data_IF_757748073368
#
_entry.id   IF_757748073368
#
_cell.length_a   1.000
_cell.length_b   1.000
_cell.length_c   1.000
_cell.angle_alpha   90.00
_cell.angle_beta   90.00
_cell.angle_gamma   90.00
#
_symmetry.space_group_name_H-M   'P 1'
#
loop_
_entity.id
_entity.type
_entity.pdbx_description
1 polymer ?
#
# COMPACT_ATOMS: atom_id res chain seq x y z
N UNK A 1 -13.00 -5.97 -3.96
CA UNK A 1 -12.70 -5.26 -3.09
C UNK A 1 -12.17 -3.37 -3.44
N UNK A 2 -12.52 -2.43 -3.08
CA UNK A 2 -12.34 -1.20 -3.24
C UNK A 2 -11.16 -0.79 -3.53
N UNK A 3 -10.56 0.41 -4.80
CA UNK A 3 -9.16 0.93 -4.09
C UNK A 3 -8.32 1.49 -3.23
N UNK A 4 -9.84 1.99 -2.11
CA UNK A 4 -9.00 2.81 -0.53
C UNK A 4 -8.62 1.49 0.13
N UNK A 5 -9.68 0.39 -0.10
CA UNK A 5 -9.12 -0.68 1.24
C UNK A 5 -7.95 -1.20 0.50
N UNK A 6 -7.36 -1.49 -0.33
CA UNK A 6 -6.53 -2.38 -0.90
C UNK A 6 -5.35 -1.30 -0.46
N UNK A 7 -5.50 0.25 -1.17
CA UNK A 7 -4.13 1.16 -1.00
C UNK A 7 -3.73 1.24 0.85
N UNK A 8 -5.16 0.80 1.68
CA UNK A 8 -4.92 0.91 3.21
C UNK A 8 -4.43 -0.52 3.30
N UNK A 9 -4.29 -1.36 2.75
CA UNK A 9 -4.00 -2.68 2.78
C UNK A 9 -2.27 -2.41 3.10
N UNK A 10 -1.63 -1.96 1.79
CA UNK A 10 -0.73 -1.70 1.02
C UNK A 10 -0.14 -0.91 2.16
N UNK A 11 -0.42 -0.16 2.40
CA UNK A 11 0.03 1.23 3.66
C UNK A 11 0.40 0.70 5.15
N UNK A 12 -0.67 -0.38 5.47
CA UNK A 12 -0.18 -1.04 6.72
C UNK A 12 1.08 -1.88 6.82
N UNK A 13 1.05 -3.15 5.21
CA UNK A 13 1.91 -3.65 5.40
C UNK A 13 3.32 -3.12 5.01
N UNK A 14 3.20 -2.40 4.39
CA UNK A 14 4.71 -1.00 4.63
C UNK A 14 4.70 -0.58 5.86
N UNK A 15 4.21 0.20 6.47
CA UNK A 15 4.55 0.45 8.02
C UNK A 15 4.89 -0.27 8.71
N UNK A 16 3.91 -1.85 8.66
CA UNK A 16 4.82 -2.76 9.49
C UNK A 16 5.96 -3.12 9.07
N UNK A 17 6.34 -3.34 7.95
CA UNK A 17 7.97 -4.01 7.85
C UNK A 17 9.16 -2.76 7.90
N UNK A 18 8.67 -1.58 8.11
CA UNK A 18 9.51 -0.31 8.64
C UNK A 18 10.01 -0.75 9.35
N UNK A 19 9.85 -1.31 10.72
CA UNK A 19 10.01 -1.89 12.24
C UNK A 19 10.07 -3.00 12.56
N UNK A 20 9.70 -3.88 11.57
CA UNK A 20 9.57 -5.27 11.79
C UNK A 20 9.92 -5.99 10.84
N UNK A 21 10.92 -7.55 11.40
CA UNK A 21 11.41 -8.09 10.23
C UNK A 21 10.59 -9.17 9.75
N UNK A 22 10.99 -9.56 8.24
CA UNK A 22 10.09 -10.36 7.75
C UNK A 22 10.72 -11.71 7.94
N UNK A 23 11.73 -11.90 9.05
CA UNK A 23 12.65 -13.10 9.46
C UNK A 23 11.66 -13.62 10.67
N UNK A 24 11.04 -12.50 11.29
CA UNK A 24 10.02 -12.82 12.54
C UNK A 24 8.87 -12.78 12.35
N UNK A 25 7.85 -12.14 11.11
CA UNK A 25 6.54 -12.43 11.19
C UNK A 25 6.42 -12.70 9.59
N UNK A 26 6.28 -13.91 8.81
CA UNK A 26 5.95 -14.27 7.75
C UNK A 26 5.25 -13.40 6.56
N UNK A 27 5.55 -12.68 5.53
CA UNK A 27 5.07 -11.43 5.19
C UNK A 27 3.68 -11.93 4.32
N UNK A 28 3.21 -13.42 3.83
CA UNK A 28 2.29 -14.08 3.40
C UNK A 28 0.73 -13.40 4.45
N UNK A 29 1.52 -14.02 5.76
CA UNK A 29 0.33 -13.61 6.85
C UNK A 29 -0.24 -12.30 7.50
N UNK A 30 1.14 -11.97 7.38
CA UNK A 30 0.98 -10.42 7.58
C UNK A 30 0.38 -9.32 6.59
N UNK A 31 0.67 -10.09 5.51
CA UNK A 31 -0.24 -9.29 4.08
C UNK A 31 -1.40 -9.31 4.09
N UNK A 32 -1.90 -10.97 4.28
CA UNK A 32 -3.41 -11.31 4.73
C UNK A 32 -4.46 -10.41 5.56
N UNK A 33 -3.61 -10.29 6.90
CA UNK A 33 -4.03 -9.80 7.89
C UNK A 33 -4.31 -8.29 8.21
N UNK A 34 -3.28 -7.90 6.86
CA UNK A 34 -3.08 -6.19 6.79
C UNK A 34 -4.70 -6.07 5.59
N UNK A 35 -4.39 -6.80 4.91
CA UNK A 35 -5.83 -6.98 3.92
C UNK A 35 -7.29 -7.00 4.72
N UNK A 36 -6.84 -7.79 5.44
CA UNK A 36 -8.32 -7.92 6.19
C UNK A 36 -8.93 -7.12 7.46
N UNK A 37 -7.81 -6.69 8.05
CA UNK A 37 -7.79 -5.36 8.86
C UNK A 37 -8.46 -4.11 8.03
N UNK A 38 -7.92 -3.71 6.48
CA UNK A 38 -8.53 -3.01 6.30
C UNK A 38 -9.78 -2.80 5.59
N UNK A 39 -10.52 -3.96 5.39
CA UNK A 39 -11.89 -4.14 4.76
C UNK A 39 -12.66 -3.62 6.25
N UNK A 40 -11.87 -4.06 7.57
CA UNK A 40 -12.74 -3.60 8.71
C UNK A 40 -12.97 -2.20 8.87
N UNK A 41 -11.39 -1.75 9.23
CA UNK A 41 -11.80 -0.08 8.87
C UNK A 41 -11.85 0.88 8.23
N UNK A 42 -12.06 0.38 6.48
CA UNK A 42 -12.92 0.92 5.51
C UNK A 42 -14.37 0.54 5.80
N UNK A 43 -14.71 -0.24 6.21
CA UNK A 43 -15.98 -0.48 6.73
C UNK A 43 -16.62 -1.37 5.32
N UNK A 44 -15.76 -2.26 5.10
CA UNK A 44 -16.22 -2.85 3.78
C UNK A 44 -16.43 -4.25 4.29
N UNK A 45 -17.65 -4.89 4.31
CA UNK A 45 -18.35 -5.99 5.07
C UNK A 45 -17.94 -7.07 4.51
N UNK A 46 -16.97 -8.03 5.10
CA UNK A 46 -16.46 -9.04 4.33
C UNK A 46 -16.49 -10.63 5.78
N UNK A 47 -17.41 -11.12 5.87
CA UNK A 47 -16.77 -11.79 6.97
C UNK A 47 -15.64 -13.20 6.67
N UNK A 48 -14.41 -13.33 7.44
CA UNK A 48 -13.57 -13.88 7.85
C UNK A 48 -13.74 -15.38 7.05
N UNK A 49 -14.24 -15.88 7.17
CA UNK A 49 -15.06 -16.95 5.73
C UNK A 49 -15.20 -16.40 4.34
N UNK A 50 -15.52 -15.79 4.31
CA UNK A 50 -15.69 -14.88 2.88
C UNK A 50 -14.58 -14.63 2.38
N UNK A 51 -13.22 -14.06 3.32
CA UNK A 51 -12.40 -13.38 2.95
C UNK A 51 -11.36 -14.36 2.74
N UNK A 52 -11.49 -15.50 3.65
CA UNK A 52 -10.53 -16.52 3.45
C UNK A 52 -10.68 -18.16 1.89
N UNK A 53 -11.88 -17.53 1.54
CA UNK A 53 -12.55 -18.12 0.60
C UNK A 53 -11.80 -18.29 -0.56
N UNK A 54 -11.57 -16.60 -1.07
CA UNK A 54 -10.80 -16.22 -2.21
C UNK A 54 -9.24 -16.93 -2.19
N UNK A 55 -8.89 -17.79 -1.20
CA UNK A 55 -7.73 -18.26 -0.59
C UNK A 55 -7.78 -19.74 -1.95
N UNK A 56 -7.85 -19.54 -3.18
CA UNK A 56 -8.57 -21.01 -4.38
C UNK A 56 -7.46 -21.82 -4.18
N UNK A 57 -6.20 -21.60 -3.99
CA UNK A 57 -4.95 -22.56 -3.74
C UNK A 57 -5.15 -23.40 -2.43
N UNK A 58 -5.99 -23.02 -1.51
CA UNK A 58 -6.04 -23.47 -0.10
C UNK A 58 -7.31 -24.78 0.12
N UNK A 59 -6.81 -25.80 0.72
CA UNK A 59 -7.88 -26.74 0.98
C UNK A 59 -8.74 -25.89 2.23
N UNK A 60 -10.09 -26.34 2.42
CA UNK A 60 -10.80 -25.46 3.49
C UNK A 60 -10.08 -25.96 4.81
N UNK A 61 -9.59 -27.18 5.04
CA UNK A 61 -8.69 -27.12 6.57
C UNK A 61 -7.65 -25.95 6.46
N UNK A 62 -6.98 -26.31 5.06
CA UNK A 62 -6.27 -24.66 4.96
C UNK A 62 -6.68 -23.11 4.83
N UNK A 63 -7.45 -22.81 5.01
CA UNK A 63 -8.49 -21.60 4.75
C UNK A 63 -8.99 -21.31 6.34
N UNK A 64 -9.54 -22.12 7.21
CA UNK A 64 -9.73 -21.73 8.35
C UNK A 64 -8.43 -21.91 9.55
N UNK A 65 -7.75 -22.39 8.91
CA UNK A 65 -6.12 -22.05 9.69
C UNK A 65 -5.39 -21.00 9.31
N UNK A 66 -5.55 -20.16 7.93
CA UNK A 66 -5.18 -19.12 7.67
C UNK A 66 -6.34 -18.04 8.15
N UNK A 67 -7.47 -18.38 8.60
CA UNK A 67 -8.21 -17.26 9.10
C UNK A 67 -7.79 -17.34 10.75
N UNK A 68 -7.67 -18.33 11.43
CA UNK A 68 -7.17 -18.32 12.83
C UNK A 68 -5.56 -17.36 12.95
N UNK A 69 -4.66 -17.67 11.97
CA UNK A 69 -3.60 -16.61 12.20
C UNK A 69 -3.98 -15.52 11.46
N UNK A 70 -4.53 -15.03 10.56
CA UNK A 70 -5.22 -13.67 10.64
C UNK A 70 -5.87 -13.20 11.88
N UNK A 71 -6.53 -13.81 12.66
CA UNK A 71 -6.80 -13.03 13.89
C UNK A 71 -5.49 -13.35 15.26
N UNK A 72 -5.37 -14.13 14.91
CA UNK A 72 -4.07 -14.07 15.74
C UNK A 72 -2.99 -12.74 15.66
N UNK A 73 -2.63 -12.44 14.41
CA UNK A 73 -1.91 -11.34 13.95
C UNK A 73 -2.80 -10.27 13.91
N UNK A 74 -4.20 -9.92 14.64
CA UNK A 74 -4.89 -8.70 13.84
C UNK A 74 -4.13 -8.17 15.08
N UNK A 75 -4.18 -8.14 16.61
CA UNK A 75 -4.08 -7.12 17.72
C UNK A 75 -3.16 -6.59 17.26
N UNK A 76 -1.57 -7.68 17.18
CA UNK A 76 -0.11 -7.33 17.10
C UNK A 76 -0.29 -6.09 15.83
N UNK A 77 -0.72 -6.17 14.45
CA UNK A 77 -0.93 -5.38 13.32
C UNK A 77 -1.36 -4.16 13.77
N UNK A 78 -2.28 -3.93 14.73
CA UNK A 78 -2.86 -2.78 15.37
C UNK A 78 -2.07 -2.32 16.04
N UNK A 79 -1.14 -2.92 17.39
CA UNK A 79 -0.03 -2.38 18.09
C UNK A 79 1.44 -1.88 16.95
N UNK A 80 1.15 -2.43 15.83
CA UNK A 80 2.88 -2.37 15.16
C UNK A 80 2.14 -1.01 14.36
N UNK A 81 1.13 -0.69 13.88
CA UNK A 81 0.84 0.62 13.54
C UNK A 81 0.92 1.64 14.61
N UNK A 82 0.83 1.92 15.95
CA UNK A 82 0.72 2.78 16.71
C UNK A 82 -1.05 3.42 17.05
N UNK A 83 -1.52 1.85 16.51
CA UNK A 83 -3.14 2.58 16.39
C UNK A 83 -3.67 3.56 15.87
N UNK A 84 -2.73 3.96 14.72
CA UNK A 84 -2.82 4.68 13.63
C UNK A 84 -3.61 4.22 12.73
N UNK A 85 -4.95 3.71 12.55
CA UNK A 85 -5.49 3.01 11.51
C UNK A 85 -6.09 3.59 10.35
N UNK A 86 -6.17 5.07 10.33
CA UNK A 86 -7.08 5.94 9.49
C UNK A 86 -5.68 6.35 8.51
N UNK A 87 -5.80 6.05 7.14
CA UNK A 87 -4.92 5.98 5.69
C UNK A 87 -5.52 6.48 4.95
N UNK A 88 -4.49 7.60 4.45
CA UNK A 88 -5.19 8.85 3.62
C UNK A 88 -4.53 8.40 1.97
N UNK A 89 -5.79 7.79 1.34
CA UNK A 89 -5.12 7.62 -0.06
C UNK A 89 -5.16 8.72 -1.23
N UNK A 90 -4.64 8.36 -2.46
CA UNK A 90 -4.42 9.42 -3.51
C UNK A 90 -5.64 9.51 -4.14
N UNK A 91 -6.45 8.61 -4.07
CA UNK A 91 -7.78 8.37 -5.00
C UNK A 91 -8.73 9.31 -4.60
N UNK A 92 -9.15 10.18 -3.26
CA UNK A 92 -9.91 10.85 -2.87
C UNK A 92 -9.49 12.06 -3.54
N UNK A 93 -8.10 12.60 -3.61
CA UNK A 93 -7.64 13.93 -3.73
C UNK A 93 -7.53 14.43 -5.50
N UNK A 94 -7.37 12.89 -6.00
CA UNK A 94 -7.43 12.48 -7.68
C UNK A 94 -8.70 13.05 -8.16
N UNK A 95 -9.71 12.11 -7.27
CA UNK A 95 -11.59 12.85 -8.20
C UNK A 95 -11.84 14.17 -7.79
N UNK A 96 -11.32 14.97 -6.45
CA UNK A 96 -11.36 16.08 -6.33
C UNK A 96 -10.78 17.03 -7.57
N UNK A 97 -9.28 16.69 -7.57
CA UNK A 97 -8.23 17.03 -8.85
C UNK A 97 -8.81 17.44 -10.17
N UNK A 98 -9.96 16.41 -10.56
CA UNK A 98 -10.65 16.08 -11.64
C UNK A 98 -11.90 16.35 -12.29
N UNK A 99 -12.20 16.75 -11.05
CA UNK A 99 -13.66 17.75 -11.03
C UNK A 99 -13.21 19.21 -10.88
N UNK A 100 -12.25 19.64 -10.43
CA UNK A 100 -11.18 20.85 -10.52
C UNK A 100 -11.09 21.31 -11.72
N UNK A 101 -10.17 19.95 -12.48
CA UNK A 101 -10.04 20.51 -14.23
C UNK A 101 -11.15 20.60 -14.95
N UNK A 102 -12.30 19.99 -14.76
CA UNK A 102 -13.25 20.19 -15.33
C UNK A 102 -14.06 21.41 -15.72
N UNK A 103 -14.04 21.98 -13.95
CA UNK A 103 -14.86 22.90 -13.68
C UNK A 103 -13.80 24.63 -13.64
N UNK A 104 -13.02 24.60 -13.56
CA UNK A 104 -11.75 25.65 -13.66
C UNK A 104 -10.75 25.77 -14.59
N UNK A 105 -10.53 24.74 -15.79
CA UNK A 105 -9.69 24.64 -16.55
C UNK A 105 -9.99 24.41 -18.12
N UNK A 106 -11.10 25.06 -18.76
CA UNK A 106 -12.08 24.45 -20.21
C UNK A 106 -10.55 24.52 -21.13
N UNK A 107 -9.21 25.00 -21.03
CA UNK A 107 -8.92 24.63 -22.14
C UNK A 107 -8.25 22.96 -21.86
N UNK A 108 -8.53 22.02 -21.17
CA UNK A 108 -8.78 21.09 -21.33
C UNK A 108 -10.42 20.15 -21.56
N UNK A 109 -10.02 19.82 -22.95
CA UNK A 109 -11.66 19.27 -23.49
C UNK A 109 -11.92 18.49 -22.72
N UNK A 110 -11.24 16.91 -22.61
CA UNK A 110 -11.16 16.11 -21.73
C UNK A 110 -10.47 15.16 -21.04
N UNK A 111 -10.92 15.89 -19.58
CA UNK A 111 -10.21 15.47 -18.45
C UNK A 111 -10.33 14.08 -18.07
N UNK A 112 -10.89 13.45 -18.42
CA UNK A 112 -11.40 11.71 -18.17
C UNK A 112 -10.11 11.07 -19.43
N UNK A 113 -9.89 11.64 -20.41
CA UNK A 113 -8.73 10.74 -20.91
C UNK A 113 -7.14 10.55 -20.10
N UNK A 114 -7.42 11.36 -19.09
CA UNK A 114 -5.82 11.05 -18.27
C UNK A 114 -6.13 9.98 -17.62
N UNK A 115 -7.63 9.91 -16.69
CA UNK A 115 -7.60 8.68 -16.06
C UNK A 115 -7.04 7.92 -15.68
N UNK A 116 -7.20 6.80 -17.28
CA UNK A 116 -6.06 5.77 -17.38
C UNK A 116 -4.52 6.06 -16.42
N UNK A 117 -4.33 6.75 -17.41
CA UNK A 117 -2.73 7.33 -17.38
C UNK A 117 -2.58 7.44 -15.59
N UNK A 118 -3.45 8.33 -15.55
CA UNK A 118 -3.21 8.66 -14.05
C UNK A 118 -3.21 7.34 -12.97
N UNK A 119 -4.41 6.57 -13.20
CA UNK A 119 -4.19 4.85 -12.49
C UNK A 119 -2.95 4.27 -12.76
N UNK A 120 -2.48 3.86 -13.71
CA UNK A 120 -1.24 3.78 -14.23
C UNK A 120 -0.19 4.01 -13.11
N UNK A 121 -0.30 5.67 -13.05
CA UNK A 121 1.05 6.10 -11.97
C UNK A 121 0.52 5.91 -10.87
N UNK A 122 -0.72 6.19 -10.18
CA UNK A 122 -0.27 5.64 -9.26
C UNK A 122 -0.76 3.96 -8.60
N UNK A 123 -0.65 3.30 -9.63
CA UNK A 123 -0.50 2.10 -9.25
C UNK A 123 1.24 1.76 -9.15
N UNK A 124 1.48 2.46 -9.91
CA UNK A 124 3.30 2.46 -10.03
C UNK A 124 4.21 2.81 -8.81
N UNK A 125 3.35 4.56 -8.23
CA UNK A 125 3.50 4.76 -6.75
C UNK A 125 3.45 4.05 -5.63
N UNK A 126 2.26 3.24 -5.91
CA UNK A 126 1.60 2.03 -4.98
C UNK A 126 2.84 0.84 -4.67
N UNK A 127 3.69 0.56 -5.56
CA UNK A 127 4.85 -0.34 -5.81
C UNK A 127 6.20 0.33 -4.90
N UNK A 128 5.70 1.55 -4.67
CA UNK A 128 7.39 2.54 -4.04
C UNK A 128 6.94 2.93 -2.94
N UNK A 129 7.77 3.52 -2.13
CA UNK A 129 8.10 4.63 -1.03
C UNK A 129 7.30 5.87 -0.98
N UNK A 130 6.64 6.13 -2.38
CA UNK A 130 5.99 7.48 -2.17
C UNK A 130 4.79 7.44 -0.91
N UNK A 131 4.28 6.69 -0.99
CA UNK A 131 2.81 6.39 0.08
C UNK A 131 3.52 7.29 1.20
N UNK A 132 4.77 6.91 1.94
CA UNK A 132 5.25 7.12 2.99
C UNK A 132 6.07 8.75 3.30
N UNK A 133 6.42 8.55 2.23
CA UNK A 133 7.60 9.88 2.00
C UNK A 133 6.53 11.43 1.39
N UNK A 134 5.24 11.13 0.80
CA UNK A 134 4.49 12.16 0.06
C UNK A 134 2.95 12.65 0.63
N UNK A 135 2.70 13.52 0.73
CA UNK A 135 1.26 13.68 0.69
C UNK A 135 0.55 13.05 -0.63
N UNK A 136 -0.88 12.78 0.14
CA UNK A 136 -1.89 12.02 -0.95
C UNK A 136 -2.07 12.87 -2.26
N UNK A 137 -2.80 14.14 -1.54
CA UNK A 137 -3.03 15.19 -2.44
C UNK A 137 -1.25 15.58 -3.71
N UNK A 138 -0.43 15.87 -3.06
CA UNK A 138 0.89 15.74 -3.77
C UNK A 138 1.05 14.78 -4.68
N UNK A 139 0.92 13.10 -4.44
CA UNK A 139 0.40 12.34 -5.48
C UNK A 139 -0.35 12.23 -6.19
N UNK A 140 -1.18 12.26 -5.97
CA UNK A 140 -2.54 12.74 -6.97
C UNK A 140 -2.59 13.60 -8.07
N UNK A 141 -1.92 14.99 -7.50
CA UNK A 141 -1.41 16.28 -8.57
C UNK A 141 -0.61 15.39 -9.13
N UNK A 142 0.84 15.07 -8.66
CA UNK A 142 1.80 14.73 -9.68
C UNK A 142 0.98 13.64 -10.79
N UNK A 143 0.50 12.25 -10.42
CA UNK A 143 -0.36 11.84 -11.47
C UNK A 143 -1.02 12.19 -12.31
N UNK A 144 -1.36 13.64 -12.29
CA UNK A 144 -2.36 13.99 -12.95
C UNK A 144 -1.89 15.04 -13.68
N UNK A 145 -0.56 15.85 -13.36
CA UNK A 145 0.49 16.43 -14.22
C UNK A 145 1.18 15.38 -15.05
N UNK A 146 2.11 14.45 -14.37
CA UNK A 146 2.61 13.61 -15.58
C UNK A 146 1.91 13.04 -16.01
N UNK A 147 0.16 12.55 -16.50
CA UNK A 147 -0.02 12.13 -17.29
C UNK A 147 -0.61 13.12 -18.25
N UNK A 148 -0.97 14.77 -17.71
CA UNK A 148 -1.11 15.67 -18.94
C UNK A 148 0.31 15.53 -19.63
N UNK A 149 1.36 15.70 -19.51
CA UNK A 149 2.54 15.87 -19.72
C UNK A 149 3.03 14.98 -20.93
N UNK A 150 2.46 13.37 -20.76
CA UNK A 150 2.81 12.59 -21.41
C UNK A 150 2.05 12.25 -22.50
N UNK A 151 0.82 12.77 -22.68
CA UNK A 151 -0.27 13.24 -23.28
C UNK A 151 0.29 14.83 -24.09
N UNK A 152 1.25 15.07 -24.18
CA UNK A 152 1.62 16.51 -24.53
C UNK A 152 0.60 17.99 -24.42
N UNK A 153 -0.01 18.06 -22.87
CA UNK A 153 -0.14 19.17 -22.74
C UNK A 153 0.12 19.63 -21.51
N UNK A 154 0.84 20.69 -21.44
CA UNK A 154 1.17 22.02 -21.30
C UNK A 154 0.08 22.47 -19.26
N UNK A 155 0.49 22.11 -17.80
CA UNK A 155 -0.70 22.56 -17.37
C UNK A 155 -0.15 23.20 -16.62
N UNK A 156 0.84 24.18 -16.75
CA UNK A 156 1.36 25.08 -15.88
C UNK A 156 0.46 26.23 -15.48
N UNK A 157 -0.41 26.99 -16.41
CA UNK A 157 -1.50 27.71 -15.92
C UNK A 157 -1.81 27.44 -14.99
N UNK A 158 -2.23 26.10 -14.74
CA UNK A 158 -3.67 25.57 -13.87
C UNK A 158 -2.94 25.19 -12.60
N UNK A 159 -1.23 25.57 -12.31
CA UNK A 159 -0.64 25.66 -10.96
C UNK A 159 -0.87 26.87 -11.05
N UNK A 160 -0.39 27.93 -11.45
CA UNK A 160 -0.02 29.14 -11.70
C UNK A 160 -1.38 30.10 -10.80
N UNK A 161 -2.59 29.91 -11.75
CA UNK A 161 -4.03 30.63 -12.07
C UNK A 161 -4.62 29.94 -11.33
N UNK A 162 -5.25 28.48 -11.17
CA UNK A 162 -6.33 27.66 -10.65
C UNK A 162 -5.19 27.47 -9.25
N UNK A 163 -4.62 27.41 -8.89
CA UNK A 163 -4.15 26.63 -7.82
C UNK A 163 -3.65 27.76 -6.94
N UNK A 164 -3.31 29.17 -7.37
CA UNK A 164 -3.14 30.57 -6.98
C UNK A 164 -1.78 30.45 -6.36
N UNK A 165 -1.30 29.59 -6.98
CA UNK A 165 0.46 29.47 -6.51
C UNK A 165 1.35 31.03 -7.24
N UNK A 166 0.66 31.52 -8.30
CA UNK A 166 1.51 32.29 -9.22
C UNK A 166 2.62 33.18 -8.10
N UNK A 167 2.08 33.65 -7.18
CA UNK A 167 2.92 35.09 -6.48
C UNK A 167 3.78 34.12 -5.12
N UNK A 168 3.65 33.16 -5.09
CA UNK A 168 4.39 31.89 -4.06
C UNK A 168 5.41 31.08 -4.52
N UNK A 169 6.43 31.73 -4.96
CA UNK A 169 7.42 30.99 -5.55
C UNK A 169 8.11 29.60 -4.58
N UNK A 170 8.35 30.09 -3.76
CA UNK A 170 8.89 29.25 -2.52
C UNK A 170 7.97 27.58 -2.48
N UNK A 171 6.86 27.98 -2.33
CA UNK A 171 5.68 26.83 -2.29
C UNK A 171 5.85 26.15 -3.83
N UNK A 172 5.71 26.96 -4.31
CA UNK A 172 5.80 26.64 -6.26
C UNK A 172 7.26 25.69 -6.61
N UNK A 173 8.35 26.74 -6.40
CA UNK A 173 9.75 25.29 -6.21
C UNK A 173 9.90 24.00 -4.98
N UNK A 174 8.95 24.44 -4.52
CA UNK A 174 8.76 23.11 -3.30
C UNK A 174 8.13 21.97 -3.76
N UNK A 175 6.81 22.01 -4.36
CA UNK A 175 5.99 21.54 -5.52
C UNK A 175 6.45 20.64 -6.39
N UNK A 176 7.21 21.43 -7.22
CA UNK A 176 8.41 21.09 -8.47
C UNK A 176 9.11 20.11 -8.02
N UNK A 177 9.73 20.01 -6.80
CA UNK A 177 10.58 19.69 -6.12
C UNK A 177 10.45 18.08 -5.79
N UNK A 178 8.99 18.63 -5.11
CA UNK A 178 8.32 17.10 -4.89
C UNK A 178 7.77 16.02 -6.21
N UNK A 179 6.83 16.68 -6.55
CA UNK A 179 6.83 16.45 -8.40
C UNK A 179 8.07 15.51 -8.71
N UNK A 180 8.99 16.10 -9.04
CA UNK A 180 10.45 15.43 -9.65
C UNK A 180 10.95 14.41 -8.89
N UNK A 181 11.35 14.48 -7.70
CA UNK A 181 11.43 13.36 -6.77
C UNK A 181 10.64 12.05 -7.02
N UNK A 182 9.19 12.50 -6.60
CA UNK A 182 8.10 11.38 -7.28
C UNK A 182 8.47 10.75 -8.17
N UNK A 183 8.49 11.52 -9.38
CA UNK A 183 8.89 10.73 -11.00
C UNK A 183 10.19 10.28 -10.87
N UNK A 184 11.30 10.43 -10.28
CA UNK A 184 13.08 9.92 -10.03
C UNK A 184 12.36 8.24 -9.91
N UNK A 185 11.42 8.17 -8.18
CA UNK A 185 11.68 7.09 -7.37
C UNK A 185 10.86 6.00 -8.53
N UNK A 186 9.55 6.63 -9.10
CA UNK A 186 9.05 5.58 -9.83
C UNK A 186 10.01 5.44 -10.91
N UNK A 187 10.51 5.82 -11.41
CA UNK A 187 11.20 5.51 -13.03
C UNK A 187 12.42 4.42 -12.37
N UNK A 188 13.38 4.84 -11.08
CA UNK A 188 13.98 3.70 -10.85
C UNK A 188 13.45 2.33 -10.16
N UNK A 189 12.46 2.15 -9.65
CA UNK A 189 11.49 1.08 -8.96
C UNK A 189 11.83 0.50 -10.35
N UNK A 190 12.85 -1.28 -9.93
CA UNK A 190 12.49 -2.14 -10.73
C UNK A 190 11.52 -3.30 -9.89
N UNK A 191 10.91 -4.29 -10.69
CA UNK A 191 10.34 -5.18 -10.35
C UNK A 191 11.60 -6.32 -9.45
N UNK A 192 11.14 -7.01 -8.67
CA UNK A 192 11.73 -8.03 -8.26
C UNK A 192 11.79 -9.23 -8.86
N UNK A 193 13.04 -9.92 -9.66
CA UNK A 193 13.11 -10.80 -10.56
C UNK A 193 12.67 -12.34 -9.95
N UNK A 194 11.81 -13.21 -10.65
CA UNK A 194 11.39 -14.34 -9.73
C UNK A 194 12.43 -15.17 -9.35
N UNK A 195 13.89 -15.61 -9.72
CA UNK A 195 14.91 -16.03 -9.22
C UNK A 195 15.33 -15.88 -7.80
N UNK A 196 15.53 -14.17 -7.82
CA UNK A 196 15.20 -13.43 -6.57
C UNK A 196 14.50 -14.06 -5.38
N UNK A 197 13.16 -13.81 -5.98
CA UNK A 197 11.89 -14.14 -4.85
C UNK A 197 12.08 -15.68 -4.50
N UNK A 198 12.03 -16.49 -5.27
CA UNK A 198 12.05 -17.58 -5.40
C UNK A 198 13.74 -18.05 -4.04
N UNK A 199 14.69 -17.13 -4.23
CA UNK A 199 15.54 -18.14 -3.37
C UNK A 199 15.75 -16.96 -2.11
N UNK A 200 15.20 -15.90 -1.81
CA UNK A 200 14.58 -15.25 -0.83
C UNK A 200 13.36 -16.35 0.12
N UNK A 201 12.89 -16.54 -0.55
CA UNK A 201 11.57 -17.32 -0.17
C UNK A 201 12.13 -18.70 0.29
N UNK A 202 12.73 -19.40 -0.10
CA UNK A 202 13.06 -20.98 0.35
C UNK A 202 13.86 -20.35 1.33
N UNK A 203 15.08 -19.83 1.37
CA UNK A 203 15.34 -19.00 2.63
C UNK A 203 14.56 -18.46 4.13
N UNK A 204 13.80 -18.00 3.32
CA UNK A 204 12.77 -17.92 4.67
C UNK A 204 11.91 -19.08 5.16
N UNK A 205 11.47 -19.42 4.55
CA UNK A 205 10.54 -21.09 5.03
C UNK A 205 11.58 -21.52 6.01
N UNK A 206 12.82 -22.08 5.42
CA UNK A 206 13.95 -22.22 6.56
C UNK A 206 13.71 -21.81 7.56
N UNK A 207 14.28 -20.07 7.65
CA UNK A 207 14.65 -19.76 8.96
C UNK A 207 12.92 -19.86 9.94
N UNK A 208 11.61 -19.97 9.37
CA UNK A 208 10.67 -19.51 9.89
C UNK A 208 10.50 -21.23 10.19
N UNK A 209 10.94 -22.32 9.94
CA UNK A 209 10.63 -23.67 10.05
C UNK A 209 11.83 -23.71 11.24
N UNK A 210 12.94 -23.20 11.22
CA UNK A 210 14.03 -23.26 12.67
C UNK A 210 13.59 -22.36 14.01
N UNK A 211 12.80 -21.28 13.65
CA UNK A 211 12.50 -20.59 14.69
C UNK A 211 10.93 -21.26 15.17
N UNK A 212 9.93 -22.22 14.82
CA UNK A 212 9.07 -22.59 15.27
C UNK A 212 9.49 -24.09 15.75
N UNK A 213 11.02 -25.00 15.37
CA UNK A 213 11.32 -25.84 16.01
C UNK A 213 12.17 -25.33 17.90
N UNK A 214 12.39 -24.16 17.33
CA UNK A 214 13.06 -23.60 18.69
C UNK A 214 12.10 -23.16 19.94
N UNK A 215 10.88 -22.46 19.15
CA UNK A 215 9.94 -21.89 20.24
C UNK A 215 9.15 -23.43 20.53
N UNK A 216 9.10 -24.53 19.99
CA UNK A 216 8.43 -25.77 20.57
C UNK A 216 9.22 -26.26 21.38
N UNK A 217 11.38 -26.48 20.95
CA UNK A 217 11.93 -27.00 22.56
C UNK A 217 11.64 -26.24 23.59
N UNK A 218 11.48 -24.56 23.78
CA UNK A 218 11.51 -23.90 24.60
C UNK A 218 10.08 -24.42 25.54
N UNK A 219 8.98 -24.45 24.60
CA UNK A 219 7.62 -24.91 25.16
C UNK A 219 7.76 -26.22 25.74
N UNK A 220 8.34 -27.14 25.74
CA UNK A 220 9.01 -28.65 26.47
C UNK A 220 9.76 -28.45 27.19
N UNK A 221 10.96 -27.81 27.33
CA UNK A 221 11.10 -27.46 28.98
C UNK A 221 10.70 -26.47 29.78
N UNK A 222 9.76 -25.72 29.46
CA UNK A 222 8.71 -25.17 30.30
C UNK A 222 7.84 -26.20 31.03
N UNK A 223 7.10 -26.97 30.02
CA UNK A 223 6.67 -28.18 31.05
C UNK A 223 7.06 -29.56 30.28
N UNK A 224 7.98 -30.03 31.43
CA UNK A 224 8.23 -31.57 31.41
C UNK A 224 6.69 -31.76 32.12
N UNK A 225 6.71 -33.12 30.88
CA UNK A 225 5.65 -33.95 31.42
C UNK A 225 5.54 -34.48 32.94
N UNK A 226 4.34 -33.78 33.18
CA UNK A 226 3.66 -34.69 34.49
C UNK A 226 2.86 -35.89 34.05
N UNK A 227 3.97 -36.55 33.68
CA UNK A 227 3.37 -38.51 33.65
C UNK A 227 4.09 -39.13 34.26
N UNK A 228 3.30 -39.13 35.63
CA UNK A 228 3.64 -40.68 36.46
C UNK A 228 2.68 -41.28 36.79
#
# INVERSE_FOLDING_TARGET
MPKSVVGTAVMYFRRFYLNNSVMEFHPRIIMLTCAYLSCKVDEFNVSSSQFVANLVHESPAGQELVAEQILEYELLLIQQLNFHLVVHNPYRPMEGLLIDLKTRYPTLENPESLRKNVDDFLTQASLTDIGLLFTPSQIALTAILNSASRAGLNMESYITECLGLKQDKETLSKLYDSMRRMKIITKKYELPKPEVVNACKQKLERIHAEGLRLVLSRKRLIFPDDSR
#
